data_IF_192842613983
#
_entry.id   IF_192842613983
#
_cell.length_a   1.000
_cell.length_b   1.000
_cell.length_c   1.000
_cell.angle_alpha   90.00
_cell.angle_beta   90.00
_cell.angle_gamma   90.00
#
_symmetry.space_group_name_H-M   'P 1'
#
loop_
_entity.id
_entity.type
_entity.pdbx_description
1 polymer ?
#
# COMPACT_ATOMS: atom_id res chain seq x y z
N UNK A 1 8.42 45.61 73.26
CA UNK A 1 9.53 44.22 73.67
C UNK A 1 9.17 43.50 72.20
N UNK A 2 10.59 42.89 71.49
CA UNK A 2 11.07 42.49 70.25
C UNK A 2 10.48 40.64 70.33
N UNK A 3 9.57 40.51 69.26
CA UNK A 3 9.73 38.88 68.65
C UNK A 3 9.82 38.96 67.51
N UNK A 4 10.94 38.22 67.09
CA UNK A 4 11.54 37.70 66.09
C UNK A 4 10.62 36.89 65.13
N UNK A 5 10.76 37.57 63.96
CA UNK A 5 10.57 36.14 62.53
C UNK A 5 11.49 35.21 62.79
N UNK A 6 10.44 33.77 63.10
CA UNK A 6 10.97 32.82 62.62
C UNK A 6 11.21 32.71 60.77
N UNK A 7 12.37 32.38 60.28
CA UNK A 7 12.53 31.92 58.69
C UNK A 7 12.28 30.50 58.79
N UNK A 8 11.05 29.71 58.24
CA UNK A 8 10.64 28.37 58.24
C UNK A 8 11.86 28.10 56.75
N UNK A 9 13.01 27.13 57.06
CA UNK A 9 13.76 26.51 56.20
C UNK A 9 12.73 25.43 55.96
N UNK A 10 13.34 24.61 54.24
CA UNK A 10 13.55 23.57 53.73
C UNK A 10 12.38 22.33 54.29
N UNK A 11 11.26 22.24 53.43
CA UNK A 11 11.14 20.92 53.05
C UNK A 11 11.29 20.71 51.72
N UNK A 12 12.31 20.10 51.30
CA UNK A 12 12.25 19.71 49.63
C UNK A 12 11.32 18.37 49.13
N UNK A 13 10.29 18.43 48.43
CA UNK A 13 9.94 17.52 47.93
C UNK A 13 9.60 17.85 46.28
N UNK A 14 11.47 17.23 46.00
CA UNK A 14 11.51 16.99 43.90
C UNK A 14 10.74 15.74 43.92
N UNK A 15 9.23 15.89 43.52
CA UNK A 15 8.44 14.75 42.95
C UNK A 15 9.33 15.36 41.48
N UNK A 16 10.42 14.62 41.16
CA UNK A 16 10.68 14.05 39.48
C UNK A 16 9.92 13.61 38.96
N UNK A 17 8.49 14.18 38.70
CA UNK A 17 7.79 13.59 37.41
C UNK A 17 8.76 13.11 36.44
N UNK A 18 8.90 11.68 36.14
CA UNK A 18 9.63 11.45 35.05
C UNK A 18 8.42 10.70 34.25
N UNK A 19 8.35 12.33 33.00
CA UNK A 19 7.55 11.91 32.36
C UNK A 19 7.85 10.84 31.14
N UNK A 20 7.72 9.56 31.44
CA UNK A 20 7.77 8.01 30.51
C UNK A 20 7.80 8.95 29.03
N UNK A 21 7.98 9.50 27.93
CA UNK A 21 7.28 9.59 26.65
C UNK A 21 7.24 8.67 25.92
N UNK A 22 5.84 7.68 26.13
CA UNK A 22 5.41 6.59 25.30
C UNK A 22 5.64 6.93 24.17
N UNK A 23 6.76 6.82 23.40
CA UNK A 23 6.63 6.97 22.03
C UNK A 23 5.56 5.87 21.81
N UNK A 24 4.69 6.28 21.05
CA UNK A 24 3.82 5.59 20.45
C UNK A 24 3.96 5.70 19.00
N UNK A 25 4.44 4.43 18.62
CA UNK A 25 5.02 4.07 16.72
C UNK A 25 3.25 4.88 15.90
N UNK A 26 2.96 5.93 15.92
CA UNK A 26 1.68 6.71 15.27
C UNK A 26 2.14 6.43 13.92
N UNK A 27 1.73 5.32 13.73
CA UNK A 27 1.48 5.46 11.81
C UNK A 27 0.98 6.53 11.91
N UNK A 28 1.35 7.48 10.75
CA UNK A 28 0.97 8.60 10.23
C UNK A 28 -0.18 8.45 9.31
N UNK A 29 -0.78 9.32 9.54
CA UNK A 29 -2.61 9.43 8.94
C UNK A 29 -2.07 9.98 7.44
N UNK A 30 -3.58 9.49 6.84
CA UNK A 30 -3.59 9.68 5.38
C UNK A 30 -3.34 10.94 4.86
N UNK A 31 -2.14 11.39 4.07
CA UNK A 31 -1.91 12.71 3.49
C UNK A 31 -2.82 12.65 1.49
N UNK A 32 -3.76 13.12 1.46
CA UNK A 32 -4.37 13.61 0.18
C UNK A 32 -3.15 13.83 -0.93
N UNK A 33 -2.10 13.30 -1.61
CA UNK A 33 -1.66 14.18 -2.69
C UNK A 33 -1.55 14.44 -3.99
N UNK A 34 -2.89 13.96 -4.28
CA UNK A 34 -3.34 13.91 -5.51
C UNK A 34 -4.90 13.78 -5.88
N UNK A 35 -5.58 14.22 -6.70
CA UNK A 35 -6.78 13.56 -7.37
C UNK A 35 -7.06 14.03 -8.87
N UNK A 36 -7.50 13.24 -9.59
CA UNK A 36 -7.33 13.21 -10.89
C UNK A 36 -8.90 12.14 -11.32
N UNK A 37 -9.75 12.71 -12.52
CA UNK A 37 -11.08 11.71 -13.13
C UNK A 37 -11.59 10.89 -12.25
N UNK A 38 -11.46 12.01 -10.77
CA UNK A 38 -12.50 10.78 -9.99
C UNK A 38 -11.96 9.72 -8.83
N UNK A 39 -10.35 9.36 -9.26
CA UNK A 39 -9.22 8.83 -8.41
C UNK A 39 -8.82 9.90 -7.53
N UNK A 40 -8.71 9.57 -6.06
CA UNK A 40 -7.87 10.02 -5.22
C UNK A 40 -6.77 9.45 -4.97
N UNK A 41 -5.24 10.22 -4.72
CA UNK A 41 -4.54 9.63 -4.36
C UNK A 41 -3.98 9.83 -2.81
N UNK A 42 -3.73 8.96 -2.21
CA UNK A 42 -2.97 9.21 -0.54
C UNK A 42 -1.78 8.98 -0.49
N UNK A 43 -1.13 9.58 0.24
CA UNK A 43 0.40 9.10 1.10
C UNK A 43 0.39 9.05 2.25
N UNK A 44 1.25 7.64 2.90
CA UNK A 44 2.08 7.73 4.41
C UNK A 44 3.17 7.72 4.38
N UNK A 45 3.50 7.88 5.73
CA UNK A 45 4.71 7.09 5.95
C UNK A 45 4.64 5.99 7.13
N UNK A 46 5.52 5.47 6.21
CA UNK A 46 5.37 4.05 7.62
C UNK A 46 6.65 3.82 7.84
N UNK A 47 7.29 3.77 9.40
CA UNK A 47 8.52 3.43 10.23
C UNK A 47 8.48 1.85 9.98
N UNK A 48 9.89 1.67 9.62
CA UNK A 48 10.01 -0.11 9.09
C UNK A 48 11.19 -0.03 10.29
N UNK A 49 12.20 1.01 10.23
CA UNK A 49 13.22 0.51 11.53
C UNK A 49 13.78 1.97 11.82
N UNK A 50 14.38 2.69 12.90
CA UNK A 50 14.86 3.70 12.89
C UNK A 50 15.24 4.75 12.15
N UNK A 51 15.96 3.88 11.38
CA UNK A 51 16.56 4.29 10.27
C UNK A 51 16.03 4.12 8.99
N UNK A 52 14.91 3.71 8.84
CA UNK A 52 14.16 3.36 7.66
C UNK A 52 12.46 3.48 7.45
N UNK A 53 11.91 4.58 7.04
CA UNK A 53 10.66 4.71 6.47
C UNK A 53 10.06 5.40 5.11
N UNK A 54 9.62 4.23 5.08
CA UNK A 54 8.57 4.34 3.31
C UNK A 54 7.47 4.84 3.44
N UNK A 55 6.88 5.17 1.97
CA UNK A 55 5.83 5.53 2.27
C UNK A 55 4.89 4.53 1.12
N UNK A 56 4.33 4.92 2.01
CA UNK A 56 2.47 3.33 1.51
C UNK A 56 1.43 4.48 0.72
N UNK A 57 1.44 3.83 -0.67
CA UNK A 57 0.81 4.69 -1.49
C UNK A 57 -0.93 4.07 -1.16
N UNK A 58 -2.18 4.78 -1.30
CA UNK A 58 -3.50 4.24 -1.46
C UNK A 58 -4.47 5.29 -2.34
N UNK A 59 -4.66 4.40 -3.37
CA UNK A 59 -5.60 5.35 -4.54
C UNK A 59 -7.30 4.95 -3.99
N UNK A 60 -8.46 5.61 -4.07
CA UNK A 60 -9.91 5.35 -3.91
C UNK A 60 -10.57 6.06 -5.00
N UNK A 61 -11.50 4.96 -5.32
CA UNK A 61 -12.12 5.66 -6.83
C UNK A 61 -13.82 5.08 -6.31
N UNK A 62 -14.82 5.38 -7.13
CA UNK A 62 -16.22 5.02 -7.00
C UNK A 62 -16.07 4.26 -8.56
N UNK A 63 -16.98 3.49 -9.09
CA UNK A 63 -17.11 3.56 -10.39
C UNK A 63 -18.66 2.72 -10.53
N UNK A 64 -19.34 2.57 -11.58
CA UNK A 64 -20.76 1.86 -12.05
C UNK A 64 -20.53 0.47 -12.06
N UNK A 65 -20.76 -0.48 -11.59
CA UNK A 65 -20.75 -2.23 -11.73
C UNK A 65 -21.11 -2.69 -10.70
N UNK A 66 -20.71 -3.93 -10.58
CA UNK A 66 -21.07 -5.22 -10.20
C UNK A 66 -19.76 -5.46 -8.94
N UNK A 67 -19.71 -5.65 -7.89
CA UNK A 67 -18.42 -6.36 -6.85
C UNK A 67 -18.01 -7.93 -7.55
N UNK A 68 -18.90 -8.46 -7.97
CA UNK A 68 -18.29 -9.66 -8.67
C UNK A 68 -18.02 -9.11 -10.30
N UNK A 69 -17.90 -8.46 -10.92
CA UNK A 69 -17.31 -7.78 -11.90
C UNK A 69 -15.68 -7.42 -11.98
N UNK A 70 -15.73 -6.61 -10.45
CA UNK A 70 -14.59 -6.50 -10.13
C UNK A 70 -14.00 -7.23 -9.37
N UNK A 71 -14.14 -8.06 -8.59
CA UNK A 71 -13.30 -9.01 -7.89
C UNK A 71 -13.00 -10.15 -10.00
N UNK A 72 -13.74 -10.54 -10.24
CA UNK A 72 -13.27 -11.46 -11.74
C UNK A 72 -12.33 -11.10 -12.37
N UNK A 73 -12.14 -9.51 -12.42
CA UNK A 73 -10.97 -8.60 -13.33
C UNK A 73 -9.67 -8.39 -12.17
N UNK A 74 -10.26 -8.72 -10.96
CA UNK A 74 -8.41 -8.64 -10.06
C UNK A 74 -8.30 -9.22 -9.47
N UNK A 75 -9.20 -10.49 -9.90
CA UNK A 75 -8.79 -12.48 -9.00
C UNK A 75 -8.00 -12.42 -10.53
N UNK A 76 -7.81 -11.92 -11.83
CA UNK A 76 -7.32 -12.85 -13.05
C UNK A 76 -5.92 -12.13 -13.40
N UNK A 77 -4.77 -12.93 -12.74
CA UNK A 77 -3.38 -12.10 -13.20
C UNK A 77 -3.19 -11.59 -14.61
N UNK A 78 -3.58 -12.81 -15.17
CA UNK A 78 -3.68 -12.40 -16.60
C UNK A 78 -3.94 -10.77 -17.18
N UNK A 79 -5.03 -10.83 -16.89
CA UNK A 79 -5.73 -8.68 -16.86
C UNK A 79 -4.70 -8.33 -16.43
N UNK A 80 -3.51 -8.31 -15.51
CA UNK A 80 -2.70 -7.30 -15.15
C UNK A 80 -2.24 -6.15 -16.51
N UNK A 81 -2.13 -6.86 -17.62
CA UNK A 81 -1.21 -6.54 -18.11
C UNK A 81 -1.80 -5.24 -18.96
N UNK A 82 -3.33 -5.58 -18.92
CA UNK A 82 -4.41 -4.95 -19.16
C UNK A 82 -4.61 -3.32 -18.73
N UNK A 83 -4.12 -3.64 -17.35
CA UNK A 83 -4.33 -2.16 -16.56
C UNK A 83 -2.78 -1.50 -16.05
N UNK A 84 -2.01 -2.15 -16.01
CA UNK A 84 -0.66 -1.95 -14.95
C UNK A 84 0.68 -1.66 -16.43
N UNK A 85 0.87 -0.49 -16.45
CA UNK A 85 1.88 0.23 -17.23
C UNK A 85 3.04 -1.00 -16.89
N UNK A 86 3.98 -0.89 -18.10
CA UNK A 86 5.06 -1.25 -17.79
C UNK A 86 5.03 -3.51 -17.57
N UNK A 87 4.29 -3.65 -17.67
CA UNK A 87 3.84 -5.19 -17.46
C UNK A 87 3.72 -5.97 -18.67
N UNK A 88 4.97 -6.94 -19.13
CA UNK A 88 5.06 -7.16 -20.68
C UNK A 88 4.54 -8.90 -20.05
N UNK A 89 4.33 -9.44 -19.15
CA UNK A 89 3.77 -10.37 -18.98
C UNK A 89 3.35 -10.67 -17.59
N UNK A 90 2.47 -11.57 -17.21
CA UNK A 90 1.48 -11.64 -15.90
C UNK A 90 0.51 -13.10 -16.29
N UNK A 91 1.02 -13.88 -14.98
CA UNK A 91 0.01 -15.25 -15.27
C UNK A 91 0.14 -16.20 -14.02
N UNK A 92 -0.89 -16.64 -13.97
CA UNK A 92 -1.37 -17.71 -12.58
C UNK A 92 -0.37 -18.86 -12.63
N UNK A 93 0.66 -19.16 -11.36
CA UNK A 93 1.29 -19.55 -11.20
C UNK A 93 0.80 -21.14 -10.84
N UNK A 94 -0.03 -20.79 -9.89
CA UNK A 94 -0.66 -21.89 -9.11
C UNK A 94 -1.68 -21.57 -8.41
N UNK A 95 -3.16 -22.03 -8.00
CA UNK A 95 -4.50 -22.10 -7.19
C UNK A 95 -4.23 -22.77 -6.24
N UNK A 96 -4.41 -22.43 -5.06
CA UNK A 96 -4.10 -23.37 -3.73
C UNK A 96 -5.55 -23.39 -3.54
N UNK A 97 -6.73 -22.34 -3.89
CA UNK A 97 -8.15 -22.69 -3.76
C UNK A 97 -8.56 -21.52 -4.46
N UNK A 98 -10.06 -21.60 -4.63
CA UNK A 98 -10.61 -20.74 -5.30
C UNK A 98 -10.43 -19.36 -4.78
N UNK A 99 -9.81 -18.72 -3.92
CA UNK A 99 -9.84 -17.54 -2.83
C UNK A 99 -8.52 -17.14 -3.05
N UNK A 100 -7.51 -18.24 -2.83
CA UNK A 100 -5.46 -18.19 -2.40
C UNK A 100 -5.59 -18.55 -3.94
N UNK A 101 -4.28 -17.82 -4.57
CA UNK A 101 -3.42 -17.76 -5.58
C UNK A 101 -2.42 -17.71 -5.68
N UNK A 102 -1.20 -18.16 -6.33
CA UNK A 102 0.05 -17.23 -6.80
C UNK A 102 0.08 -17.24 -8.03
N UNK A 103 0.49 -16.21 -8.22
CA UNK A 103 0.96 -14.79 -9.33
C UNK A 103 2.39 -15.02 -10.06
N UNK A 104 2.36 -14.72 -11.07
CA UNK A 104 3.59 -14.05 -11.29
C UNK A 104 3.26 -12.99 -11.94
N UNK A 105 4.77 -11.55 -12.25
CA UNK A 105 3.91 -10.69 -13.50
C UNK A 105 5.62 -10.08 -13.12
N UNK A 106 5.86 -9.62 -14.25
CA UNK A 106 7.39 -9.09 -15.04
C UNK A 106 6.85 -7.60 -15.76
N UNK A 107 7.57 -6.66 -15.30
CA UNK A 107 7.86 -5.65 -15.40
C UNK A 107 8.80 -5.07 -16.12
N UNK A 108 8.73 -4.77 -17.75
CA UNK A 108 9.37 -4.16 -18.40
C UNK A 108 9.81 -2.67 -17.99
N UNK A 109 10.55 -2.07 -17.32
CA UNK A 109 10.81 -0.74 -17.29
C UNK A 109 11.45 0.02 -18.02
N UNK A 110 11.56 1.18 -18.24
CA UNK A 110 12.36 1.88 -19.03
C UNK A 110 13.87 2.53 -18.74
N UNK A 111 14.94 2.12 -19.71
CA UNK A 111 15.97 2.93 -18.83
C UNK A 111 15.79 4.26 -18.36
N UNK A 112 16.56 4.10 -17.32
CA UNK A 112 17.70 3.57 -16.33
C UNK A 112 17.13 2.20 -15.40
N UNK A 113 15.99 2.02 -15.34
CA UNK A 113 15.14 1.25 -14.56
C UNK A 113 15.49 -0.38 -15.03
N UNK A 114 16.07 -0.47 -13.95
CA UNK A 114 15.98 -2.48 -14.08
C UNK A 114 14.53 -3.01 -14.21
N UNK A 115 14.34 -4.05 -15.23
CA UNK A 115 13.49 -4.92 -15.17
C UNK A 115 13.23 -5.28 -13.90
N UNK A 116 11.80 -5.39 -13.17
CA UNK A 116 11.23 -6.31 -12.08
C UNK A 116 10.76 -7.51 -12.48
N UNK A 117 10.16 -8.69 -11.83
CA UNK A 117 9.44 -9.22 -11.42
C UNK A 117 8.88 -10.01 -9.85
N UNK A 118 7.78 -9.66 -10.31
CA UNK A 118 6.92 -9.72 -8.67
C UNK A 118 6.08 -11.42 -8.74
N UNK A 119 6.53 -11.91 -7.69
CA UNK A 119 5.83 -13.66 -7.53
C UNK A 119 4.93 -13.09 -6.34
N UNK A 120 3.64 -13.17 -6.12
CA UNK A 120 2.75 -12.82 -5.15
C UNK A 120 1.62 -14.07 -4.74
N UNK A 121 1.18 -14.20 -3.20
CA UNK A 121 0.16 -14.66 -2.99
C UNK A 121 -0.87 -13.62 -2.77
N UNK A 122 -1.55 -14.14 -3.64
CA UNK A 122 -3.31 -13.16 -3.28
C UNK A 122 -4.14 -13.99 -2.78
N UNK A 123 -4.85 -13.36 -1.48
CA UNK A 123 -5.87 -14.40 -0.59
C UNK A 123 -7.06 -13.06 -0.71
N UNK A 124 -8.55 -13.83 -1.23
CA UNK A 124 -9.83 -12.98 -1.30
C UNK A 124 -10.26 -12.80 0.13
N UNK A 125 -10.90 -12.10 0.96
CA UNK A 125 -12.16 -12.27 1.73
C UNK A 125 -13.30 -11.58 1.53
N UNK A 126 -13.90 -12.11 2.02
CA UNK A 126 -15.24 -11.64 2.28
C UNK A 126 -15.37 -11.27 3.75
N UNK A 127 -15.94 -10.11 3.37
CA UNK A 127 -16.03 -9.19 5.15
C UNK A 127 -17.58 -9.42 5.22
N UNK A 128 -18.61 -9.39 4.03
CA UNK A 128 -19.54 -9.32 4.08
C UNK A 128 -20.25 -9.35 2.83
N UNK A 129 -21.50 -10.03 2.51
CA UNK A 129 -21.84 -9.80 1.00
C UNK A 129 -21.78 -8.58 0.05
N UNK A 130 -21.57 -7.37 1.06
CA UNK A 130 -21.34 -6.58 -0.15
C UNK A 130 -19.97 -5.27 0.49
N UNK A 131 -19.06 -6.50 1.04
CA UNK A 131 -18.05 -6.11 1.20
C UNK A 131 -16.63 -6.83 1.34
N UNK A 132 -15.35 -7.09 0.29
CA UNK A 132 -14.31 -8.29 0.06
C UNK A 132 -12.74 -7.08 -0.32
N UNK A 133 -12.05 -7.90 1.03
CA UNK A 133 -10.20 -7.64 0.33
C UNK A 133 -9.93 -8.58 -0.16
N UNK A 134 -9.05 -8.37 -1.09
CA UNK A 134 -7.91 -8.85 -1.68
C UNK A 134 -6.80 -8.34 -1.29
N UNK A 135 -5.74 -9.31 0.00
CA UNK A 135 -4.59 -9.03 0.04
C UNK A 135 -3.45 -10.24 -0.25
N UNK A 136 -2.35 -8.93 -1.42
CA UNK A 136 -1.43 -9.50 -2.08
C UNK A 136 -0.22 -9.00 -0.99
N UNK A 137 0.81 -10.02 -1.30
CA UNK A 137 1.88 -10.36 -0.46
C UNK A 137 3.12 -11.20 -1.29
N UNK A 138 4.20 -10.38 -1.65
CA UNK A 138 5.18 -10.84 -2.07
C UNK A 138 5.67 -12.44 -1.59
N UNK A 139 5.97 -13.44 -2.64
CA UNK A 139 6.37 -14.44 -2.27
C UNK A 139 7.89 -14.94 -2.44
N UNK A 140 8.88 -15.35 -1.68
CA UNK A 140 10.28 -15.25 -1.76
C UNK A 140 10.52 -16.54 -2.48
N UNK A 141 11.41 -17.01 -3.75
CA UNK A 141 11.78 -18.59 -3.95
C UNK A 141 10.91 -19.29 -4.12
N UNK A 142 9.35 -19.15 -4.91
CA UNK A 142 8.77 -20.37 -5.07
C UNK A 142 9.21 -20.06 -6.69
N UNK A 143 9.89 -19.24 -7.60
CA UNK A 143 10.42 -19.56 -8.87
C UNK A 143 12.02 -19.06 -9.14
N UNK A 144 12.86 -19.41 -9.50
CA UNK A 144 14.56 -19.10 -9.64
C UNK A 144 14.06 -17.79 -10.09
N UNK A 145 15.24 -16.70 -9.64
CA UNK A 145 15.47 -15.59 -10.04
C UNK A 145 15.91 -15.25 -11.19
N UNK A 146 15.61 -14.55 -12.10
CA UNK A 146 15.66 -14.36 -13.55
C UNK A 146 16.96 -13.47 -13.51
N UNK A 147 18.04 -13.60 -14.16
CA UNK A 147 19.76 -13.18 -14.66
C UNK A 147 19.04 -11.48 -14.97
N UNK A 148 19.59 -10.27 -14.93
CA UNK A 148 19.17 -8.86 -14.90
C UNK A 148 17.57 -8.71 -14.78
N UNK A 149 17.09 -9.00 -13.73
CA UNK A 149 15.63 -8.90 -13.35
C UNK A 149 16.01 -8.91 -12.03
N UNK A 150 15.22 -7.21 -11.61
CA UNK A 150 15.06 -7.27 -9.87
C UNK A 150 14.05 -7.96 -9.30
N UNK A 151 13.85 -9.33 -8.58
CA UNK A 151 12.53 -9.82 -7.59
C UNK A 151 12.14 -8.58 -6.84
N UNK A 152 11.11 -7.93 -6.76
CA UNK A 152 9.96 -7.48 -5.70
C UNK A 152 10.24 -8.16 -4.73
N UNK A 153 10.97 -8.25 -3.80
CA UNK A 153 10.27 -8.92 -2.16
C UNK A 153 10.20 -7.95 -1.45
N UNK A 154 9.48 -8.31 -0.47
CA UNK A 154 8.99 -7.42 0.75
C UNK A 154 7.87 -5.97 0.61
N UNK A 155 7.10 -6.56 -0.64
CA UNK A 155 5.71 -6.07 -0.85
C UNK A 155 4.39 -6.58 -0.61
N UNK A 156 3.52 -5.21 -0.32
CA UNK A 156 2.48 -5.84 0.31
C UNK A 156 1.29 -4.86 -0.25
N UNK A 157 0.02 -5.10 -0.95
CA UNK A 157 -0.98 -4.97 -1.34
C UNK A 157 -2.71 -4.94 -0.76
N UNK A 158 -3.29 -4.16 -0.64
CA UNK A 158 -4.46 -4.40 -0.32
C UNK A 158 -5.71 -3.91 -1.40
N UNK A 159 -6.94 -4.69 -1.62
CA UNK A 159 -7.69 -3.96 -2.63
C UNK A 159 -8.47 -4.09 -1.32
N UNK A 160 -9.72 -3.43 -1.61
CA UNK A 160 -11.46 -3.14 -0.55
C UNK A 160 -11.93 -2.54 -1.42
N UNK A 161 -13.28 -3.48 -1.59
CA UNK A 161 -14.28 -3.65 -2.50
C UNK A 161 -15.36 -3.57 -1.52
N UNK A 162 -16.55 -2.45 -1.90
CA UNK A 162 -17.81 -1.88 -1.58
C UNK A 162 -18.40 -1.86 -2.28
N UNK A 163 -19.69 -2.72 -2.37
CA UNK A 163 -21.22 -2.39 -2.72
C UNK A 163 -22.03 -1.41 -1.94
N UNK A 164 -21.89 -0.34 -2.55
CA UNK A 164 -22.71 1.05 -2.71
C UNK A 164 -24.07 0.85 -2.59
N UNK A 165 -24.48 -0.23 -3.13
CA UNK A 165 -26.08 -0.55 -2.93
C UNK A 165 -27.21 0.15 -4.08
N UNK A 166 -26.26 0.77 -5.06
CA UNK A 166 -27.00 1.93 -6.39
C UNK A 166 -26.34 1.65 -7.29
N UNK A 167 -25.90 0.21 -7.50
CA UNK A 167 -25.10 -0.05 -8.87
C UNK A 167 -23.49 0.64 -9.18
N UNK A 168 -22.76 1.22 -7.92
CA UNK A 168 -21.50 2.11 -7.77
C UNK A 168 -21.31 1.03 -6.62
N UNK A 169 -19.67 0.74 -7.08
CA UNK A 169 -18.76 -0.17 -6.48
C UNK A 169 -17.66 0.97 -6.04
N UNK A 170 -17.63 1.12 -4.57
CA UNK A 170 -16.21 1.89 -4.14
C UNK A 170 -15.28 0.99 -3.95
N UNK A 171 -13.91 1.29 -4.49
CA UNK A 171 -12.82 0.26 -4.38
C UNK A 171 -11.38 1.62 -3.97
N UNK A 172 -10.83 0.58 -3.17
CA UNK A 172 -9.47 1.38 -2.25
C UNK A 172 -8.15 0.40 -2.76
N UNK A 173 -7.20 0.76 -3.49
CA UNK A 173 -5.74 0.09 -3.68
C UNK A 173 -5.12 0.84 -2.30
N UNK A 174 -4.21 0.20 -1.75
CA UNK A 174 -3.41 0.38 -1.00
C UNK A 174 -1.76 -0.56 -1.84
N UNK A 175 -0.74 0.12 -1.61
CA UNK A 175 0.31 -0.67 -1.85
C UNK A 175 1.82 -0.34 -1.12
N UNK A 176 2.63 -0.96 -0.54
CA UNK A 176 3.82 -0.50 0.17
C UNK A 176 4.53 -1.94 -0.44
N UNK A 177 6.33 -1.12 -0.31
CA UNK A 177 7.05 -1.65 -0.36
C UNK A 177 8.09 -1.41 0.96
N UNK A 178 8.41 -2.62 1.72
CA UNK A 178 9.49 -2.25 2.71
C UNK A 178 10.57 -1.90 2.61
N UNK A 179 11.36 -1.78 1.07
CA UNK A 179 12.50 -1.88 0.85
C UNK A 179 12.45 -0.43 0.15
N UNK A 180 14.05 -0.24 1.03
CA UNK A 180 14.43 1.18 0.72
C UNK A 180 14.93 1.46 -0.97
N UNK A 181 14.31 3.04 -0.73
CA UNK A 181 14.18 3.39 -2.50
C UNK A 181 16.00 3.53 -2.87
N UNK A 182 15.49 3.10 -4.42
CA UNK A 182 16.96 2.62 -4.94
C UNK A 182 17.62 4.09 -5.54
N UNK A 183 16.53 5.12 -5.94
CA UNK A 183 17.27 6.76 -5.90
C UNK A 183 17.03 7.80 -5.18
N UNK A 184 17.29 9.01 -5.28
CA UNK A 184 16.94 9.75 -4.17
C UNK A 184 15.36 10.12 -4.50
N UNK A 185 14.57 10.03 -2.72
CA UNK A 185 13.02 10.44 -3.04
C UNK A 185 12.18 11.23 -3.96
N UNK A 186 13.11 12.64 -3.96
CA UNK A 186 12.60 13.38 -4.83
C UNK A 186 12.59 13.31 -6.18
N UNK A 187 13.25 12.57 -7.05
CA UNK A 187 13.41 11.44 -8.41
C UNK A 187 11.91 10.60 -8.18
N UNK A 188 12.13 9.88 -7.65
CA UNK A 188 12.16 8.13 -7.51
C UNK A 188 10.41 8.32 -6.76
N UNK A 189 10.03 9.24 -6.02
CA UNK A 189 8.19 9.32 -5.54
C UNK A 189 7.33 9.77 -6.85
N UNK A 190 7.95 11.30 -7.43
CA UNK A 190 6.85 11.24 -8.41
C UNK A 190 6.42 10.63 -9.79
N UNK A 191 7.68 9.84 -10.21
CA UNK A 191 7.25 8.72 -10.97
C UNK A 191 6.82 7.72 -10.55
N UNK A 192 6.92 7.32 -9.62
CA UNK A 192 6.09 6.36 -8.81
C UNK A 192 4.67 6.45 -8.53
N UNK A 193 4.53 7.55 -7.99
CA UNK A 193 2.96 8.58 -8.16
C UNK A 193 2.34 8.28 -9.06
N UNK A 194 2.91 9.12 -10.25
CA UNK A 194 2.56 9.15 -11.47
C UNK A 194 2.19 7.66 -12.40
N UNK A 195 2.72 6.55 -11.67
CA UNK A 195 2.67 5.24 -12.32
C UNK A 195 1.75 4.70 -11.71
N UNK A 196 1.48 5.01 -10.46
CA UNK A 196 0.60 4.31 -9.84
C UNK A 196 -0.68 5.26 -10.18
N UNK A 197 -1.45 6.45 -10.29
CA UNK A 197 -2.31 6.77 -10.78
C UNK A 197 -2.39 6.43 -12.43
N UNK A 198 -1.53 6.62 -13.19
CA UNK A 198 -2.09 6.09 -14.21
C UNK A 198 -2.51 4.82 -14.51
N UNK A 199 -2.08 4.02 -13.41
CA UNK A 199 -2.44 2.33 -13.09
C UNK A 199 -4.22 2.26 -13.06
N UNK A 200 -4.08 3.15 -11.74
CA UNK A 200 -5.65 2.94 -11.18
C UNK A 200 -6.53 3.79 -12.59
N UNK A 201 -6.55 4.84 -13.60
CA UNK A 201 -7.12 5.24 -14.38
C UNK A 201 -7.15 4.47 -15.83
N UNK A 202 -6.55 3.51 -15.99
CA UNK A 202 -6.41 2.29 -17.12
C UNK A 202 -7.62 1.37 -16.75
N UNK A 203 -7.31 1.37 -15.03
CA UNK A 203 -8.29 -0.04 -14.05
C UNK A 203 -9.47 0.83 -14.33
N UNK A 204 -9.67 1.98 -13.89
CA UNK A 204 -10.90 2.68 -14.14
C UNK A 204 -11.86 1.81 -15.55
N UNK A 205 -10.72 2.46 -16.67
CA UNK A 205 -11.19 2.19 -17.85
C UNK A 205 -12.04 0.52 -17.72
N UNK A 206 -11.28 -0.15 -17.87
CA UNK A 206 -11.27 -1.61 -17.76
C UNK A 206 -12.23 -2.17 -17.19
N UNK A 207 -12.61 -1.40 -15.73
CA UNK A 207 -13.74 -1.56 -14.78
C UNK A 207 -14.95 -1.06 -15.39
N UNK A 208 -15.44 -0.29 -15.91
CA UNK A 208 -16.38 0.59 -16.31
C UNK A 208 -17.06 0.14 -18.01
N UNK A 209 -16.29 -0.52 -18.73
CA UNK A 209 -16.67 -1.46 -19.71
C UNK A 209 -17.33 -2.72 -19.75
#
# INVERSE_FOLDING_TARGET
MKTKKIKKAGFSLMVALMLTASHSFATESWEKVDSKSGITIYERWVNITKDLSVKERKGEMTIPGSMNSVICTLCDPSKTKLWMENVSDAYLIKKESENIWSSYTYFSLPWPFESRDLVAVSKLNYLTPTMATIEMISKDNTLPEKKNVKRFMNYKAIWKIADLGNGNIYLSFSAISYTAPEFPRFIQDPVVRGAFLRNLLNLKVILCH
#
